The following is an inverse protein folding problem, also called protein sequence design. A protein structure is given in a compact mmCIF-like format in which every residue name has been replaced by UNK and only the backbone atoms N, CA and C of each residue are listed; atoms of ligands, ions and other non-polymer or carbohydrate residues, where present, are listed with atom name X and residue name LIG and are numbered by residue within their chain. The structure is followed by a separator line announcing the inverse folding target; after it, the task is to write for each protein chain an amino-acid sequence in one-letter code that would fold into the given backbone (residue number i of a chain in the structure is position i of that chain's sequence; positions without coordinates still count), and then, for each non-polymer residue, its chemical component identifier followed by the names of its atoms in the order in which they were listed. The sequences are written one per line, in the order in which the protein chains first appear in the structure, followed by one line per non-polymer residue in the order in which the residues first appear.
data_IF_306993254934
#
_entry.id   IF_306993254934
#
_cell.length_a   1.000
_cell.length_b   1.000
_cell.length_c   1.000
_cell.angle_alpha   90.00
_cell.angle_beta   90.00
_cell.angle_gamma   90.00
#
_symmetry.space_group_name_H-M   'P 1'
#
loop_
_entity.id
_entity.type
_entity.pdbx_description
1 polymer ?
#
# COMPACT_ATOMS: atom_id res chain seq x y z
N UNK A 1 -5.83 -11.67 23.24
CA UNK A 1 -6.77 -10.66 23.00
C UNK A 1 -6.52 -10.55 21.59
N UNK A 2 -7.51 -10.27 20.51
CA UNK A 2 -7.11 -9.93 19.06
C UNK A 2 -8.74 -8.50 18.73
N UNK A 3 -7.42 -7.72 18.26
CA UNK A 3 -8.19 -6.14 17.57
C UNK A 3 -8.22 -6.39 16.59
N UNK A 4 -9.91 -6.06 15.70
CA UNK A 4 -10.34 -5.92 14.33
C UNK A 4 -10.96 -4.53 14.42
N UNK A 5 -11.07 -3.66 13.52
CA UNK A 5 -12.11 -2.52 12.81
C UNK A 5 -13.40 -3.34 12.23
N UNK A 6 -12.86 -4.71 11.48
CA UNK A 6 -13.57 -5.40 10.63
C UNK A 6 -13.62 -6.77 11.12
N UNK A 7 -14.67 -7.76 11.31
CA UNK A 7 -14.75 -9.10 11.68
C UNK A 7 -15.63 -9.95 10.18
N UNK A 8 -15.01 -11.38 10.07
CA UNK A 8 -15.60 -11.56 9.15
C UNK A 8 -15.72 -13.51 9.42
N UNK A 9 -16.43 -13.85 8.85
CA UNK A 9 -16.69 -15.66 9.59
C UNK A 9 -15.32 -16.06 9.09
N UNK A 10 -14.34 -15.86 8.27
CA UNK A 10 -13.12 -16.25 8.14
C UNK A 10 -11.91 -16.08 9.74
N UNK A 11 -12.24 -14.93 9.64
CA UNK A 11 -11.48 -14.58 11.14
C UNK A 11 -11.90 -15.26 12.64
N UNK A 12 -13.46 -14.99 12.45
CA UNK A 12 -13.61 -15.93 13.87
C UNK A 12 -13.51 -17.59 13.53
N UNK A 13 -13.25 -18.13 11.87
CA UNK A 13 -12.72 -19.37 12.36
C UNK A 13 -11.33 -19.54 12.37
N UNK A 14 -10.91 -18.62 12.10
CA UNK A 14 -9.28 -18.69 12.59
C UNK A 14 -9.51 -18.23 14.02
N UNK A 15 -10.34 -17.93 14.80
CA UNK A 15 -9.95 -17.38 16.24
C UNK A 15 -10.20 -18.42 16.60
N UNK A 16 -11.47 -19.29 16.82
CA UNK A 16 -12.21 -20.61 16.86
C UNK A 16 -10.53 -21.78 17.26
N UNK A 17 -9.70 -22.10 15.89
CA UNK A 17 -8.68 -22.35 16.05
C UNK A 17 -7.16 -22.00 16.90
N UNK A 18 -7.03 -20.66 16.78
CA UNK A 18 -5.86 -20.07 17.07
C UNK A 18 -6.50 -19.82 18.60
N UNK A 19 -7.47 -20.22 19.33
CA UNK A 19 -7.69 -20.14 20.97
C UNK A 19 -7.83 -21.30 21.57
N UNK A 20 -7.26 -21.60 22.65
CA UNK A 20 -8.10 -22.95 23.41
C UNK A 20 -8.86 -22.85 24.11
N UNK A 21 -9.33 -21.91 24.26
CA UNK A 21 -10.05 -20.91 24.99
C UNK A 21 -11.75 -20.27 24.35
N UNK A 22 -13.02 -20.17 24.63
CA UNK A 22 -14.06 -19.54 23.83
C UNK A 22 -13.80 -18.22 24.49
N UNK A 23 -13.42 -16.94 23.60
CA UNK A 23 -12.96 -15.65 23.43
C UNK A 23 -14.49 -15.16 24.05
N UNK A 24 -14.30 -14.02 25.01
CA UNK A 24 -15.23 -13.20 25.53
C UNK A 24 -15.36 -12.16 24.31
N UNK A 25 -16.66 -12.17 23.30
CA UNK A 25 -16.60 -10.89 22.17
C UNK A 25 -17.37 -10.02 23.03
N UNK A 26 -16.48 -8.73 23.05
CA UNK A 26 -16.77 -7.65 23.01
C UNK A 26 -16.87 -6.36 21.86
N UNK A 27 -17.87 -6.96 21.24
CA UNK A 27 -18.48 -5.75 20.41
C UNK A 27 -19.39 -5.15 20.29
N UNK A 28 -19.09 -3.45 19.57
CA UNK A 28 -19.69 -2.59 19.29
C UNK A 28 -20.29 -2.52 18.05
N UNK A 29 -21.31 -3.41 17.54
CA UNK A 29 -21.94 -3.29 16.04
C UNK A 29 -22.99 -4.35 15.56
N UNK A 30 -24.03 -4.57 15.54
CA UNK A 30 -25.36 -4.85 14.84
C UNK A 30 -26.08 -3.89 14.23
N UNK A 31 -26.20 -2.68 15.05
CA UNK A 31 -26.91 -1.37 14.53
C UNK A 31 -26.98 -0.48 13.94
N UNK A 32 -25.48 -0.37 13.41
CA UNK A 32 -25.15 0.39 12.46
C UNK A 32 -25.51 0.69 11.08
N UNK A 33 -26.44 1.59 10.95
CA UNK A 33 -26.98 2.10 9.38
C UNK A 33 -25.57 2.15 8.54
N UNK A 34 -24.18 2.40 8.68
CA UNK A 34 -23.10 2.80 7.62
C UNK A 34 -21.85 2.17 8.64
N UNK A 35 -20.91 1.93 7.75
CA UNK A 35 -19.81 1.47 7.81
C UNK A 35 -18.62 2.42 8.40
N UNK A 36 -18.79 3.61 7.81
CA UNK A 36 -17.74 4.49 7.92
C UNK A 36 -17.96 5.35 9.39
N UNK A 37 -17.02 5.68 9.82
CA UNK A 37 -17.34 6.93 10.73
C UNK A 37 -18.21 8.19 10.70
N UNK A 38 -18.30 8.72 11.77
CA UNK A 38 -19.55 9.59 11.74
C UNK A 38 -18.47 11.11 11.18
N UNK A 39 -19.03 11.88 10.75
CA UNK A 39 -18.80 13.27 10.33
C UNK A 39 -17.92 13.23 8.90
N UNK A 40 -17.47 11.90 7.97
CA UNK A 40 -16.54 11.90 6.96
C UNK A 40 -17.68 11.87 5.76
N UNK A 41 -17.24 12.72 4.92
CA UNK A 41 -18.00 13.25 3.37
C UNK A 41 -17.42 12.18 2.83
N UNK A 42 -17.74 11.25 1.91
CA UNK A 42 -17.54 10.55 1.08
C UNK A 42 -17.78 11.02 -0.77
N UNK A 43 -17.24 11.07 -1.45
CA UNK A 43 -17.21 10.95 -2.86
C UNK A 43 -16.70 10.70 -4.02
N UNK A 44 -17.14 10.42 -5.04
CA UNK A 44 -16.42 9.58 -6.02
C UNK A 44 -16.36 10.72 -7.32
N UNK A 45 -15.43 10.36 -8.18
CA UNK A 45 -15.38 11.03 -9.54
C UNK A 45 -15.27 9.78 -10.78
N UNK A 46 -15.91 10.14 -11.70
CA UNK A 46 -15.93 9.61 -13.07
C UNK A 46 -14.99 9.89 -13.97
N UNK A 47 -13.82 9.82 -13.99
CA UNK A 47 -12.59 10.34 -14.54
C UNK A 47 -12.01 9.24 -15.88
N UNK A 48 -11.87 10.08 -17.05
CA UNK A 48 -11.21 8.86 -18.52
C UNK A 48 -10.30 8.47 -17.61
N UNK A 49 -9.11 7.97 -18.52
CA UNK A 49 -7.66 7.16 -17.92
C UNK A 49 -6.97 7.99 -17.85
N UNK A 50 -7.12 8.81 -19.40
CA UNK A 50 -6.27 9.51 -19.97
C UNK A 50 -5.83 11.41 -18.96
N UNK A 51 -6.83 11.79 -18.25
CA UNK A 51 -7.11 12.35 -17.05
C UNK A 51 -7.17 12.64 -15.98
N UNK A 52 -6.81 11.03 -15.53
CA UNK A 52 -6.69 11.04 -13.84
C UNK A 52 -5.89 11.61 -13.62
N UNK A 53 -4.31 11.66 -14.04
CA UNK A 53 -3.30 12.06 -13.60
C UNK A 53 -3.78 13.79 -13.27
N UNK A 54 -4.23 14.44 -14.19
CA UNK A 54 -4.41 15.91 -14.85
C UNK A 54 -5.85 16.51 -13.35
N UNK A 55 -6.31 15.40 -12.94
CA UNK A 55 -7.75 15.69 -12.25
C UNK A 55 -6.76 15.32 -10.56
N UNK A 56 -6.37 14.49 -10.18
CA UNK A 56 -5.19 14.40 -9.28
C UNK A 56 -4.37 15.50 -8.45
N UNK A 57 -3.27 16.42 -9.84
CA UNK A 57 -3.12 17.11 -9.77
C UNK A 57 -3.54 18.46 -9.47
N UNK A 58 -4.41 18.71 -10.00
CA UNK A 58 -5.17 20.03 -10.12
C UNK A 58 -6.20 20.16 -8.27
N UNK A 59 -6.30 19.00 -7.75
CA UNK A 59 -6.86 18.32 -7.38
C UNK A 59 -5.81 19.05 -5.93
N UNK A 60 -4.85 17.95 -5.60
CA UNK A 60 -3.14 18.44 -4.62
C UNK A 60 -2.97 19.58 -4.55
N UNK A 61 -3.00 20.38 -5.77
CA UNK A 61 -2.66 21.87 -5.97
C UNK A 61 -3.55 22.82 -5.03
N UNK A 62 -4.76 22.40 -5.18
CA UNK A 62 -6.17 23.53 -5.05
C UNK A 62 -6.13 22.83 -2.75
N UNK A 63 -5.55 22.15 -2.85
CA UNK A 63 -5.56 21.72 -1.16
C UNK A 63 -4.06 21.43 -0.59
N UNK A 64 -2.91 22.07 -1.18
CA UNK A 64 -2.02 22.20 -0.20
C UNK A 64 -1.66 22.43 0.48
N UNK A 65 -2.63 23.00 1.46
CA UNK A 65 -2.72 23.83 2.73
C UNK A 65 -3.42 22.56 3.80
N UNK A 66 -3.87 21.90 2.78
CA UNK A 66 -4.54 20.68 3.76
C UNK A 66 -3.36 19.28 3.99
N UNK A 67 -3.80 18.80 4.90
CA UNK A 67 -3.11 17.04 5.25
C UNK A 67 -3.90 15.81 4.48
N UNK A 68 -3.07 15.79 3.30
CA UNK A 68 -3.66 14.48 2.56
C UNK A 68 -2.73 13.62 2.18
N UNK A 69 -3.92 12.40 1.92
CA UNK A 69 -3.09 10.88 1.89
C UNK A 69 -3.89 10.77 0.45
N UNK A 70 -2.90 9.98 -0.13
CA UNK A 70 -3.30 9.87 -1.79
C UNK A 70 -2.69 8.01 -2.04
N UNK A 71 -4.05 7.22 -1.98
CA UNK A 71 -3.36 5.53 -2.15
C UNK A 71 -3.48 5.16 -3.66
N UNK A 72 -2.64 4.40 -3.59
CA UNK A 72 -2.05 3.95 -5.31
C UNK A 72 -2.34 2.62 -5.29
N UNK A 73 -2.04 1.65 -6.03
CA UNK A 73 -2.45 0.24 -6.14
C UNK A 73 -0.26 -0.74 -6.12
N UNK A 74 0.29 0.20 -6.32
CA UNK A 74 1.41 -0.53 -6.42
C UNK A 74 2.36 0.59 -6.23
N UNK A 75 3.28 0.21 -5.75
CA UNK A 75 4.84 0.77 -5.14
C UNK A 75 5.51 1.47 -6.00
N UNK A 76 5.65 0.82 -7.19
CA UNK A 76 5.99 1.61 -8.34
C UNK A 76 5.27 2.68 -9.01
N UNK A 77 3.84 2.92 -8.73
CA UNK A 77 3.68 4.01 -9.19
C UNK A 77 3.37 5.38 -7.58
N UNK A 78 3.48 5.16 -6.43
CA UNK A 78 3.83 5.46 -5.78
C UNK A 78 5.07 6.43 -5.79
N UNK A 79 6.45 5.82 -5.93
CA UNK A 79 7.49 6.16 -6.88
C UNK A 79 7.64 6.75 -7.69
N UNK A 80 7.17 6.86 -8.53
CA UNK A 80 6.65 7.50 -9.72
C UNK A 80 6.22 8.83 -9.85
N UNK A 81 4.99 8.83 -8.68
CA UNK A 81 4.16 9.65 -8.64
C UNK A 81 4.81 10.70 -7.89
N UNK A 82 5.70 10.98 -6.80
CA UNK A 82 6.70 11.41 -6.15
C UNK A 82 7.62 12.01 -6.94
N UNK A 83 8.61 11.11 -7.47
CA UNK A 83 9.38 11.63 -8.82
C UNK A 83 8.66 12.88 -9.18
N UNK A 84 7.85 12.54 -9.82
CA UNK A 84 6.76 13.68 -11.07
C UNK A 84 6.47 14.36 -10.24
N UNK A 85 5.87 14.49 -9.09
CA UNK A 85 5.23 15.70 -8.70
C UNK A 85 6.38 16.78 -7.79
N UNK A 86 7.65 16.13 -7.07
CA UNK A 86 8.55 16.68 -6.92
C UNK A 86 9.18 17.90 -8.25
N UNK A 87 9.52 17.23 -9.28
CA UNK A 87 9.55 17.81 -10.72
C UNK A 87 8.91 19.04 -10.69
N UNK A 88 7.40 18.68 -10.34
CA UNK A 88 6.91 19.77 -11.35
C UNK A 88 6.80 21.11 -9.86
N UNK A 89 6.99 21.27 -8.68
CA UNK A 89 7.36 21.80 -7.83
C UNK A 89 5.95 21.85 -6.86
N UNK A 90 5.83 20.04 -6.64
CA UNK A 90 4.54 20.12 -5.53
C UNK A 90 4.77 19.31 -4.48
N UNK A 91 5.89 19.41 -3.58
CA UNK A 91 6.49 19.14 -2.46
C UNK A 91 5.71 17.71 -1.72
N UNK A 92 5.98 16.02 -2.00
CA UNK A 92 5.30 15.06 -1.34
C UNK A 92 6.06 14.31 -0.71
N UNK A 93 5.63 13.39 0.07
CA UNK A 93 6.19 12.85 1.07
C UNK A 93 5.67 11.31 -0.03
N UNK A 94 6.41 10.18 0.31
CA UNK A 94 6.36 8.51 0.30
C UNK A 94 6.23 7.72 0.68
N UNK A 95 5.46 6.57 1.45
CA UNK A 95 5.60 5.48 2.43
C UNK A 95 5.22 4.35 1.48
N UNK A 96 6.12 3.20 0.91
CA UNK A 96 5.33 1.97 0.19
C UNK A 96 6.19 1.09 0.74
N UNK A 97 6.10 -0.33 0.54
CA UNK A 97 6.47 -1.16 1.27
C UNK A 97 7.82 -1.57 0.43
N UNK A 98 8.53 -1.27 -1.06
CA UNK A 98 9.86 -1.45 -0.67
C UNK A 98 10.89 -0.43 -0.66
N UNK A 99 10.59 0.65 0.34
CA UNK A 99 11.32 1.07 0.85
C UNK A 99 11.90 0.65 2.28
N UNK A 100 13.17 1.00 2.72
CA UNK A 100 13.74 0.88 4.21
C UNK A 100 12.93 1.23 5.24
N UNK A 101 12.74 0.52 5.98
CA UNK A 101 11.84 0.92 7.28
C UNK A 101 12.48 1.86 8.03
N UNK A 102 13.68 2.11 8.11
CA UNK A 102 14.38 3.53 8.58
C UNK A 102 13.60 4.36 7.87
N UNK A 103 13.50 4.42 6.66
CA UNK A 103 12.97 5.74 6.04
C UNK A 103 11.82 6.14 5.93
N UNK A 104 10.86 4.93 5.82
CA UNK A 104 9.08 4.70 6.72
C UNK A 104 8.92 5.24 7.54
N UNK A 105 9.87 5.08 8.51
CA UNK A 105 9.82 5.65 9.82
C UNK A 105 10.05 7.12 10.18
N UNK A 106 10.80 7.67 9.31
CA UNK A 106 11.23 8.88 9.49
C UNK A 106 10.04 9.68 8.54
N UNK A 107 9.99 9.30 7.25
CA UNK A 107 8.76 9.68 6.88
C UNK A 107 7.18 9.96 6.96
N UNK A 108 6.91 8.95 8.29
CA UNK A 108 5.46 8.71 8.65
C UNK A 108 5.69 10.04 10.03
N UNK A 109 6.75 10.34 10.77
CA UNK A 109 6.60 10.98 11.67
C UNK A 109 7.13 12.45 11.14
N UNK A 110 7.44 12.89 10.04
CA UNK A 110 7.58 13.81 9.06
C UNK A 110 6.24 14.34 9.00
N UNK A 111 5.52 13.18 8.24
CA UNK A 111 4.11 14.01 8.00
C UNK A 111 3.28 14.07 9.40
N UNK A 112 3.01 12.99 10.52
CA UNK A 112 2.70 12.92 11.38
C UNK A 112 2.62 14.17 12.27
N UNK A 113 3.93 14.98 12.00
CA UNK A 113 4.58 16.15 12.83
C UNK A 113 3.81 17.69 11.71
N UNK A 114 3.73 17.62 10.52
CA UNK A 114 3.93 18.02 9.70
C UNK A 114 2.41 19.20 9.64
N UNK A 115 1.79 20.50 9.93
CA UNK A 115 0.38 20.71 10.32
C UNK A 115 0.03 20.80 8.88
N UNK A 116 0.82 20.35 7.58
CA UNK A 116 -0.12 20.18 5.59
C UNK A 116 0.85 19.56 5.43
N UNK A 117 0.59 18.84 4.10
CA UNK A 117 1.43 17.88 3.57
C UNK A 117 0.50 16.80 2.64
N UNK A 118 0.98 16.37 1.40
CA UNK A 118 1.04 15.32 1.16
C UNK A 118 1.47 14.16 0.86
N UNK A 119 0.89 13.09 1.43
CA UNK A 119 1.24 11.50 1.30
C UNK A 119 0.64 10.40 0.30
N UNK A 120 2.24 10.38 -0.72
CA UNK A 120 1.21 9.14 -1.40
C UNK A 120 2.10 7.78 -0.49
N UNK A 121 0.84 6.94 -0.68
CA UNK A 121 1.05 5.56 -0.18
C UNK A 121 -0.01 4.46 -0.63
N UNK A 122 0.95 3.15 -0.26
CA UNK A 122 -0.39 2.08 -0.93
C UNK A 122 -0.41 1.70 0.92
N UNK A 123 -1.17 0.15 0.41
CA UNK A 123 -1.82 -0.12 1.60
C UNK A 123 -1.04 -0.39 3.16
N UNK A 124 0.28 -0.65 2.93
CA UNK A 124 1.14 -0.65 3.88
C UNK A 124 1.20 0.33 4.80
N UNK A 125 0.34 1.75 4.36
CA UNK A 125 0.02 2.89 5.67
C UNK A 125 -1.41 2.82 5.98
N UNK A 126 -2.34 1.85 5.28
CA UNK A 126 -3.68 1.96 5.50
C UNK A 126 -3.83 0.93 6.98
N UNK A 127 -2.88 0.27 7.25
CA UNK A 127 -3.23 -0.30 8.53
C UNK A 127 -2.49 -0.58 9.81
N UNK A 128 -2.47 -0.45 11.19
CA UNK A 128 -1.55 -0.23 12.28
C UNK A 128 -0.83 1.00 12.54
N UNK A 129 -0.76 2.05 11.67
CA UNK A 129 -0.07 2.93 11.87
C UNK A 129 -1.36 4.07 12.32
N UNK A 130 -0.80 4.49 13.29
CA UNK A 130 -1.17 5.96 13.80
C UNK A 130 -1.02 6.94 13.19
N UNK A 131 -2.16 7.90 12.14
CA UNK A 131 -1.91 8.69 11.40
C UNK A 131 -2.83 9.79 12.32
N UNK A 132 -2.79 10.86 12.57
CA UNK A 132 -3.23 12.06 12.93
C UNK A 132 -4.10 12.74 12.07
N UNK A 133 -5.07 13.25 12.55
CA UNK A 133 -6.13 13.80 11.60
C UNK A 133 -6.01 14.38 10.47
N UNK A 134 -6.04 13.42 9.30
CA UNK A 134 -5.79 14.03 8.08
C UNK A 134 -7.20 14.43 7.58
N UNK A 135 -6.88 15.73 6.27
CA UNK A 135 -8.17 16.40 5.68
C UNK A 135 -8.96 15.78 4.75
N UNK A 136 -8.02 15.03 4.19
CA UNK A 136 -8.30 14.19 2.68
C UNK A 136 -8.02 13.15 2.60
N UNK A 137 -8.95 12.32 2.47
CA UNK A 137 -8.36 11.00 1.44
C UNK A 137 -8.65 10.66 0.18
N UNK A 138 -7.63 10.54 -0.52
CA UNK A 138 -7.87 10.32 -2.29
C UNK A 138 -7.16 8.80 -2.43
N UNK A 139 -8.29 8.18 -2.49
CA UNK A 139 -7.99 7.05 -3.39
C UNK A 139 -8.21 7.11 -5.14
N UNK A 140 -6.87 7.52 -5.31
CA UNK A 140 -6.61 7.38 -6.48
C UNK A 140 -6.71 6.05 -7.58
N UNK A 141 -6.33 5.32 -6.71
CA UNK A 141 -6.49 4.26 -7.30
C UNK A 141 -7.83 2.86 -6.56
N UNK A 142 -8.75 2.13 -7.00
CA UNK A 142 -9.78 1.89 -6.10
C UNK A 142 -8.96 0.64 -5.15
N UNK A 143 -9.77 0.35 -4.10
CA UNK A 143 -8.95 -0.75 -3.20
C UNK A 143 -9.66 -2.02 -3.92
N UNK A 144 -8.69 -3.10 -3.58
CA UNK A 144 -9.36 -4.64 -4.09
C UNK A 144 -10.55 -5.15 -3.10
N UNK A 145 -10.84 -4.49 -1.95
CA UNK A 145 -12.25 -4.89 -1.01
C UNK A 145 -12.54 -3.53 -0.53
N UNK A 146 -13.98 -3.87 -0.17
CA UNK A 146 -14.74 -2.73 0.43
C UNK A 146 -14.21 -2.67 2.04
N UNK A 147 -13.76 -3.65 2.21
CA UNK A 147 -13.12 -3.34 3.92
C UNK A 147 -12.33 -2.64 3.78
N UNK A 148 -11.05 -3.00 2.74
CA UNK A 148 -9.91 -2.22 2.43
C UNK A 148 -10.27 -0.61 2.25
N UNK A 149 -11.28 0.33 1.69
CA UNK A 149 -12.02 1.26 1.30
C UNK A 149 -11.88 1.50 2.78
N UNK A 150 -13.07 0.96 3.78
CA UNK A 150 -13.03 1.50 5.34
C UNK A 150 -11.83 1.85 6.07
N UNK A 151 -10.73 0.55 6.10
CA UNK A 151 -9.78 1.13 6.78
C UNK A 151 -9.05 2.51 6.50
N UNK A 152 -9.02 2.36 5.09
CA UNK A 152 -8.37 3.93 3.94
C UNK A 152 -8.64 5.04 4.70
N UNK A 153 -10.18 4.91 4.58
CA UNK A 153 -10.73 6.36 4.95
C UNK A 153 -11.11 6.77 6.74
N UNK A 154 -11.01 5.42 7.11
CA UNK A 154 -10.65 5.70 8.46
C UNK A 154 -9.73 5.99 9.19
N UNK A 155 -8.64 6.83 8.04
CA UNK A 155 -7.57 7.26 8.56
C UNK A 155 -8.41 9.03 8.64
N UNK A 156 -9.05 9.64 8.29
CA UNK A 156 -9.56 10.35 8.68
C UNK A 156 -10.79 10.80 9.38
N UNK A 157 -11.51 11.75 9.70
CA UNK A 157 -12.25 12.06 11.19
C UNK A 157 -12.49 10.84 11.87
N UNK A 158 -11.33 11.10 12.58
CA UNK A 158 -10.95 10.62 13.50
C UNK A 158 -11.34 11.03 15.13
N UNK A 159 -11.92 10.77 16.32
CA UNK A 159 -11.84 11.73 17.32
C UNK A 159 -13.59 12.36 17.85
N UNK A 160 -14.14 12.43 18.73
CA UNK A 160 -14.94 13.32 18.71
C UNK A 160 -15.19 14.20 18.19
N UNK A 161 -15.93 14.64 17.22
CA UNK A 161 -16.61 15.66 16.43
C UNK A 161 -15.28 15.90 14.93
N UNK A 162 -14.38 14.77 15.00
CA UNK A 162 -13.96 15.16 13.87
C UNK A 162 -14.15 15.03 12.00
N UNK A 163 -13.63 15.72 11.35
CA UNK A 163 -14.43 16.15 10.14
C UNK A 163 -13.47 15.89 9.24
N UNK A 164 -13.65 15.20 7.64
CA UNK A 164 -13.18 14.58 7.13
C UNK A 164 -13.66 14.36 5.63
N UNK A 165 -12.80 14.09 4.55
CA UNK A 165 -13.60 13.97 3.50
C UNK A 165 -12.51 12.69 2.56
N UNK A 166 -13.21 12.13 1.78
CA UNK A 166 -12.43 10.62 1.19
C UNK A 166 -13.22 11.08 0.11
N UNK A 167 -11.98 10.84 -0.93
CA UNK A 167 -12.27 10.78 -2.93
C UNK A 167 -11.93 9.79 -3.25
N UNK A 168 -13.19 8.81 -4.18
CA UNK A 168 -12.53 7.46 -4.50
C UNK A 168 -12.86 7.81 -6.61
N UNK A 169 -11.26 7.79 -7.34
CA UNK A 169 -11.20 8.17 -8.59
C UNK A 169 -11.52 6.89 -9.18
N UNK A 170 -12.64 6.68 -10.08
CA UNK A 170 -13.33 5.49 -11.09
C UNK A 170 -13.10 6.10 -12.63
N UNK A 171 -12.13 4.89 -13.05
CA UNK A 171 -12.75 4.99 -14.99
C UNK A 171 -14.26 4.99 -15.30
N UNK A 172 -14.85 4.91 -16.12
CA UNK A 172 -16.18 4.56 -16.17
C UNK A 172 -16.47 3.05 -16.34
N UNK A 173 -15.82 2.14 -16.41
CA UNK A 173 -16.05 0.39 -16.71
C UNK A 173 -15.64 0.35 -14.78
N UNK A 174 -15.51 1.20 -14.24
CA UNK A 174 -15.25 0.37 -13.15
C UNK A 174 -16.25 1.41 -11.82
N UNK A 175 -17.26 1.88 -12.11
CA UNK A 175 -18.51 2.38 -11.67
C UNK A 175 -19.01 1.24 -10.85
N UNK A 176 -19.54 -0.27 -11.64
CA UNK A 176 -19.75 -1.03 -11.15
C UNK A 176 -19.05 -1.81 -9.68
N UNK A 177 -18.14 -1.22 -9.00
CA UNK A 177 -17.38 -1.00 -7.49
C UNK A 177 -18.15 -0.49 -6.90
N UNK A 178 -19.00 0.41 -7.03
CA UNK A 178 -20.38 1.29 -5.96
C UNK A 178 -21.41 0.30 -6.01
N UNK A 179 -21.46 -0.81 -6.64
CA UNK A 179 -22.53 -1.69 -6.04
C UNK A 179 -22.31 -2.59 -4.85
N UNK A 180 -20.64 -2.67 -4.94
CA UNK A 180 -20.14 -3.25 -3.44
C UNK A 180 -19.87 -2.46 -2.57
N UNK A 181 -19.51 -1.36 -2.75
CA UNK A 181 -19.37 -0.51 -1.67
C UNK A 181 -21.14 -0.18 -0.56
N UNK A 182 -21.78 -0.20 -1.87
CA UNK A 182 -23.32 -0.18 -0.99
C UNK A 182 -23.49 -1.17 -0.19
N UNK A 183 -23.51 -2.26 -0.72
CA UNK A 183 -23.54 -3.68 -0.07
C UNK A 183 -22.74 -3.34 1.80
N UNK A 184 -21.44 -3.01 1.19
CA UNK A 184 -20.55 -3.28 2.62
C UNK A 184 -21.66 -1.82 2.99
N UNK A 185 -22.88 -1.87 3.18
CA UNK A 185 -23.05 -0.10 4.10
C UNK A 185 -22.04 1.33 3.79
N UNK A 186 -21.51 2.12 2.16
CA UNK A 186 -20.68 2.89 2.34
C UNK A 186 -21.44 3.82 1.09
N UNK A 187 -22.54 4.98 1.88
CA UNK A 187 -22.94 5.83 1.19
C UNK A 187 -21.78 6.45 0.33
N UNK A 188 -21.81 6.61 -1.00
CA UNK A 188 -21.18 7.63 -1.94
C UNK A 188 -21.96 9.00 -1.99
N UNK A 189 -21.12 10.50 -2.82
CA UNK A 189 -22.27 10.68 -3.47
C UNK A 189 -20.94 11.03 -4.54
N UNK A 190 -21.65 11.59 -5.38
CA UNK A 190 -20.74 11.75 -6.95
C UNK A 190 -20.44 13.34 -6.87
N UNK A 191 -19.05 13.26 -7.19
CA UNK A 191 -18.85 15.19 -6.74
C UNK A 191 -18.80 14.91 -8.50
N UNK A 192 -19.56 16.19 -9.34
CA UNK A 192 -19.79 17.15 -10.30
C UNK A 192 -18.30 17.75 -10.17
N UNK A 193 -17.12 17.50 -11.53
CA UNK A 193 -15.82 17.82 -11.50
C UNK A 193 -15.97 19.30 -12.66
N UNK A 194 -15.71 19.92 -12.59
CA UNK A 194 -16.05 21.05 -13.86
C UNK A 194 -14.61 20.75 -14.64
N UNK A 195 -14.34 20.17 -15.97
CA UNK A 195 -13.31 19.80 -16.69
C UNK A 195 -12.51 21.26 -17.08
N UNK A 196 -13.20 22.31 -17.30
CA UNK A 196 -12.74 23.20 -17.39
C UNK A 196 -11.73 24.08 -16.21
N UNK A 197 -11.98 23.38 -15.09
CA UNK A 197 -11.18 24.31 -14.09
C UNK A 197 -9.80 23.31 -13.58
N UNK A 198 -9.63 22.27 -14.89
CA UNK A 198 -8.63 21.33 -14.42
C UNK A 198 -7.31 21.65 -15.19
N UNK A 199 -6.60 21.76 -14.54
CA UNK A 199 -5.03 22.24 -14.85
C UNK A 199 -4.69 21.50 -15.73
N UNK A 200 -4.39 22.23 -17.33
CA UNK A 200 -4.15 21.22 -18.43
C UNK A 200 -2.09 21.14 -18.54
N UNK A 201 -1.74 20.05 -17.22
CA UNK A 201 -0.43 20.30 -17.80
C UNK A 201 0.23 18.96 -18.67
N UNK A 202 -0.90 18.54 -19.43
CA UNK A 202 -0.35 17.18 -20.35
C UNK A 202 0.94 17.72 -21.06
N UNK A 203 1.02 18.75 -21.83
CA UNK A 203 2.43 19.07 -22.85
C UNK A 203 3.46 18.94 -21.95
N UNK A 204 3.32 19.66 -20.61
CA UNK A 204 4.41 19.69 -19.75
C UNK A 204 5.23 18.32 -19.29
N UNK A 205 3.99 17.40 -18.89
CA UNK A 205 4.05 16.41 -18.40
C UNK A 205 4.66 15.45 -19.99
N UNK A 206 4.12 15.36 -21.07
CA UNK A 206 4.71 14.73 -21.81
C UNK A 206 6.67 15.37 -22.37
N UNK A 207 6.75 16.25 -22.33
CA UNK A 207 7.91 17.10 -22.57
C UNK A 207 8.77 16.70 -21.34
N UNK A 208 8.73 16.25 -20.02
CA UNK A 208 9.51 16.07 -18.57
C UNK A 208 9.68 14.82 -18.83
N UNK A 209 8.91 14.16 -19.31
CA UNK A 209 8.84 12.07 -19.72
C UNK A 209 9.70 12.23 -20.95
N UNK A 210 10.07 13.05 -21.44
CA UNK A 210 10.58 12.61 -23.07
C UNK A 210 12.15 12.91 -22.99
N UNK A 211 11.99 14.35 -22.44
CA UNK A 211 13.78 14.49 -22.07
C UNK A 211 14.18 14.19 -20.65
N UNK A 212 13.64 13.81 -19.68
CA UNK A 212 14.45 13.37 -18.74
C UNK A 212 14.38 11.33 -18.29
N UNK A 213 15.45 10.78 -18.47
CA UNK A 213 15.78 9.40 -18.69
C UNK A 213 15.04 8.82 -17.31
N UNK A 214 15.76 9.42 -16.44
CA UNK A 214 15.49 8.91 -15.22
C UNK A 214 14.01 8.97 -14.89
N UNK A 215 13.38 9.50 -15.10
CA UNK A 215 11.73 10.10 -15.33
C UNK A 215 11.24 9.21 -16.15
N UNK A 216 11.63 9.20 -17.05
CA UNK A 216 10.92 8.43 -18.26
C UNK A 216 11.03 6.46 -17.97
N UNK A 217 11.88 6.40 -17.26
CA UNK A 217 12.50 4.48 -16.93
C UNK A 217 11.53 4.69 -15.54
N UNK A 218 11.47 5.75 -14.65
CA UNK A 218 10.44 5.15 -13.26
C UNK A 218 8.73 4.90 -14.13
N UNK A 219 8.68 5.92 -15.09
CA UNK A 219 7.29 6.24 -15.29
C UNK A 219 6.98 4.64 -16.13
N UNK A 220 8.04 4.63 -16.96
CA UNK A 220 7.37 2.80 -17.93
C UNK A 220 7.49 1.88 -16.25
N UNK A 221 8.12 1.68 -15.50
CA UNK A 221 7.96 0.91 -14.89
C UNK A 221 6.73 1.02 -13.66
N UNK A 222 6.21 2.28 -13.50
CA UNK A 222 5.59 2.18 -12.89
C UNK A 222 3.80 2.31 -13.69
N UNK A 223 4.05 2.37 -14.93
CA UNK A 223 2.79 2.04 -16.02
C UNK A 223 2.55 0.60 -16.24
N UNK A 224 3.60 -0.26 -16.21
CA UNK A 224 3.93 -1.61 -16.30
C UNK A 224 3.47 -2.31 -14.65
N UNK A 225 3.70 -1.68 -13.51
CA UNK A 225 3.21 -2.55 -12.41
C UNK A 225 1.67 -1.97 -11.87
N UNK A 226 1.13 -0.93 -12.72
CA UNK A 226 -0.69 -0.24 -12.64
C UNK A 226 -1.08 -1.16 -13.51
N UNK A 227 -0.57 -1.70 -14.75
CA UNK A 227 -1.51 -2.60 -15.67
C UNK A 227 -1.20 -3.95 -14.79
N UNK A 228 -0.46 -4.64 -14.21
CA UNK A 228 -0.34 -5.93 -13.86
C UNK A 228 -0.83 -5.85 -12.00
N UNK A 229 -1.48 -4.68 -11.25
CA UNK A 229 -2.01 -4.82 -10.50
C UNK A 229 -3.42 -4.64 -10.21
N UNK A 230 -3.53 -3.81 -12.15
CA UNK A 230 -4.86 -4.09 -12.22
C UNK A 230 -5.45 -5.70 -12.71
N UNK A 231 -4.43 -6.18 -12.87
CA UNK A 231 -4.33 -7.95 -13.75
C UNK A 231 -4.29 -8.88 -12.41
N UNK A 232 -4.11 -8.27 -11.27
CA UNK A 232 -4.04 -9.29 -10.14
C UNK A 232 -5.09 -8.98 -9.31
N UNK A 233 -6.38 -7.36 -9.47
CA UNK A 233 -7.33 -7.04 -8.94
C UNK A 233 -8.39 -8.85 -8.51
N UNK A 234 -9.05 -8.48 -7.34
CA UNK A 234 -9.88 -10.26 -7.36
C UNK A 234 -11.04 -9.81 -8.09
N UNK A 235 -11.99 -8.39 -8.18
CA UNK A 235 -12.70 -8.16 -8.95
C UNK A 235 -12.72 -7.85 -10.09
N UNK A 236 -11.98 -9.45 -11.27
CA UNK A 236 -12.64 -9.65 -12.09
C UNK A 236 -13.57 -9.32 -13.03
N UNK A 237 -14.98 -9.07 -11.95
CA UNK A 237 -15.86 -8.40 -13.37
C UNK A 237 -15.80 -7.25 -13.44
N UNK A 238 -15.08 -6.57 -13.15
CA UNK A 238 -15.46 -4.55 -12.54
C UNK A 238 -13.87 -4.38 -13.35
N UNK A 239 -12.74 -4.84 -12.59
CA UNK A 239 -11.45 -4.60 -13.16
C UNK A 239 -11.29 -5.61 -14.17
N UNK A 240 -11.15 -5.52 -15.41
CA UNK A 240 -10.81 -6.41 -16.12
C UNK A 240 -10.31 -5.46 -17.15
N UNK A 241 -9.24 -6.27 -17.40
CA UNK A 241 -7.51 -5.81 -18.20
C UNK A 241 -8.10 -5.39 -19.40
N UNK A 242 -8.64 -6.65 -20.14
CA UNK A 242 -9.23 -6.20 -21.60
C UNK A 242 -9.85 -4.91 -21.63
N UNK A 243 -10.22 -4.55 -20.93
CA UNK A 243 -11.36 -3.13 -21.11
C UNK A 243 -10.56 -1.87 -20.80
N UNK A 244 -8.98 -2.37 -20.26
CA UNK A 244 -8.27 -0.90 -20.16
C UNK A 244 -7.65 -0.71 -21.40
N UNK A 245 -8.26 0.65 -21.66
CA UNK A 245 -7.69 1.67 -22.96
C UNK A 245 -5.77 1.42 -22.25
N UNK A 246 -5.27 1.00 -22.68
CA UNK A 246 -3.46 1.18 -22.65
C UNK A 246 -3.01 2.33 -23.36
N UNK A 247 -3.68 2.50 -24.29
CA UNK A 247 -3.27 4.48 -24.90
C UNK A 247 -3.07 5.40 -24.02
N UNK A 248 -4.73 5.60 -23.28
CA UNK A 248 -5.09 6.03 -22.38
C UNK A 248 -4.78 6.10 -21.27
N UNK A 249 -4.08 5.25 -20.77
CA UNK A 249 -3.55 5.13 -19.62
C UNK A 249 -2.01 5.47 -19.74
N UNK A 250 -1.33 4.81 -20.61
CA UNK A 250 0.38 5.49 -21.19
C UNK A 250 0.28 6.99 -20.89
N UNK A 251 -0.69 7.79 -21.84
CA UNK A 251 -0.98 9.07 -21.68
C UNK A 251 -1.26 9.72 -19.77
N UNK A 252 -1.73 9.01 -19.38
CA UNK A 252 -1.89 9.52 -17.40
C UNK A 252 -0.49 9.09 -16.93
N UNK A 253 0.66 8.52 -17.53
CA UNK A 253 1.74 8.23 -16.89
C UNK A 253 3.07 9.54 -18.04
N UNK A 254 2.44 9.99 -19.11
CA UNK A 254 3.36 11.03 -19.63
C UNK A 254 3.42 10.36 -20.96
N UNK A 255 2.80 9.63 -21.25
CA UNK A 255 3.57 8.92 -22.76
C UNK A 255 3.19 9.25 -23.73
N UNK A 256 3.09 9.93 -24.63
CA UNK A 256 2.33 9.92 -26.00
C UNK A 256 2.35 8.68 -27.21
N UNK A 257 3.49 8.00 -26.49
CA UNK A 257 3.13 5.91 -27.46
C UNK A 257 3.31 5.66 -26.09
N UNK A 258 1.99 4.11 -26.10
CA UNK A 258 2.43 3.65 -25.13
C UNK A 258 3.92 2.64 -24.99
N UNK A 259 4.48 2.89 -23.80
CA UNK A 259 5.85 1.51 -23.88
C UNK A 259 5.59 0.11 -24.39
N UNK A 260 6.41 -0.06 -25.19
CA UNK A 260 5.91 -1.42 -25.53
C UNK A 260 6.11 -2.33 -24.55
N UNK A 261 4.84 -2.91 -24.23
CA UNK A 261 5.13 -4.13 -23.20
C UNK A 261 5.25 -5.14 -24.21
N UNK A 262 6.74 -5.24 -23.66
CA UNK A 262 7.50 -6.83 -24.12
C UNK A 262 6.90 -7.34 -22.60
N UNK A 263 5.69 -8.36 -22.46
CA UNK A 263 5.36 -9.19 -21.46
C UNK A 263 6.51 -9.87 -21.09
N UNK A 264 7.36 -9.24 -19.54
CA UNK A 264 8.60 -10.23 -19.39
C UNK A 264 8.12 -11.89 -19.39
N UNK A 265 6.90 -12.22 -19.76
CA UNK A 265 6.43 -13.71 -20.00
C UNK A 265 5.51 -13.70 -21.35
N UNK A 266 5.83 -14.48 -22.11
CA UNK A 266 5.02 -14.99 -23.12
C UNK A 266 3.57 -15.66 -22.83
N UNK A 267 2.45 -14.84 -23.29
CA UNK A 267 0.66 -15.11 -22.87
C UNK A 267 1.14 -16.54 -22.69
N UNK A 268 0.56 -17.29 -21.65
CA UNK A 268 0.75 -19.33 -20.97
C UNK A 268 0.27 -19.47 -22.79
N UNK A 269 1.12 -20.09 -23.73
CA UNK A 269 0.79 -21.72 -24.43
C UNK A 269 0.51 -22.15 -22.80
N UNK A 270 -0.71 -22.66 -22.43
CA UNK A 270 -1.04 -23.88 -22.07
C UNK A 270 -0.37 -25.14 -21.97
N UNK A 271 1.13 -25.35 -21.48
CA UNK A 271 1.51 -26.34 -21.44
C UNK A 271 0.49 -27.73 -21.15
N UNK A 272 0.26 -28.81 -21.66
CA UNK A 272 -0.50 -29.77 -21.16
C UNK A 272 0.25 -30.27 -20.02
N UNK A 273 -0.80 -30.40 -19.11
CA UNK A 273 -0.40 -30.86 -17.48
C UNK A 273 -0.25 -32.52 -18.09
N UNK A 274 1.39 -32.87 -17.84
CA UNK A 274 1.68 -34.32 -18.12
C UNK A 274 1.14 -35.06 -16.80
N UNK A 275 0.36 -35.57 -17.12
CA UNK A 275 -0.21 -36.90 -15.96
C UNK A 275 0.67 -37.73 -15.57
N UNK A 276 1.55 -37.73 -15.02
CA UNK A 276 2.86 -38.87 -14.34
C UNK A 276 3.62 -37.76 -13.92
N UNK A 277 3.38 -37.43 -12.46
CA UNK A 277 4.28 -37.12 -11.41
C UNK A 277 2.83 -36.59 -10.09
N UNK A 278 2.57 -37.57 -9.15
CA UNK A 278 2.15 -36.94 -8.58
C UNK A 278 1.41 -38.81 -7.57
N UNK A 279 2.23 -39.03 -7.39
CA UNK A 279 1.73 -40.84 -6.28
C UNK A 279 3.28 -40.48 -5.59
N UNK A 280 3.46 -40.81 -4.32
CA UNK A 280 2.51 -41.12 -3.51
C UNK A 280 2.77 -40.11 -2.11
N UNK A 281 2.38 -39.67 -0.84
CA UNK A 281 2.67 -39.99 0.26
C UNK A 281 1.29 -39.06 1.57
N UNK A 282 0.67 -39.90 1.83
CA UNK A 282 0.32 -39.59 3.23
C UNK A 282 -0.15 -41.47 3.58
N UNK A 283 -0.11 -41.05 4.76
CA UNK A 283 -0.29 -42.52 5.70
C UNK A 283 0.58 -43.40 6.49
N UNK A 284 0.62 -42.83 7.24
CA UNK A 284 0.55 -43.54 9.02
C UNK A 284 1.04 -44.63 9.85
N UNK A 285 1.70 -44.47 10.68
CA UNK A 285 1.75 -45.25 11.74
C UNK A 285 2.28 -46.65 12.18
N UNK A 286 2.56 -46.92 13.31
CA UNK A 286 2.81 -47.92 13.93
C UNK A 286 4.16 -49.00 13.59
N UNK A 287 4.66 -48.86 14.75
CA UNK A 287 5.27 -50.03 15.51
C UNK A 287 6.45 -50.70 15.30
N UNK A 288 7.76 -50.42 16.00
CA UNK A 288 8.59 -51.44 16.73
C UNK A 288 9.36 -52.18 16.10
N UNK A 289 10.77 -52.49 17.06
CA UNK A 289 11.76 -53.47 17.08
C UNK A 289 12.47 -54.30 16.11
N UNK A 290 13.86 -54.00 16.66
CA UNK A 290 14.80 -54.65 16.68
C UNK A 290 15.57 -55.67 15.06
N UNK A 291 16.63 -54.96 15.38
CA UNK A 291 17.92 -55.96 15.46
C UNK A 291 19.17 -55.10 14.53
N UNK A 292 20.46 -55.83 15.07
CA UNK A 292 21.81 -55.22 14.29
C UNK A 292 22.18 -56.82 13.71
N UNK A 293 23.31 -56.61 13.05
CA UNK A 293 24.70 -56.86 13.41
C UNK A 293 25.33 -56.02 12.44
N UNK A 294 26.68 -55.95 12.90
CA UNK A 294 27.72 -55.17 12.23
C UNK A 294 28.91 -56.19 11.66
N UNK A 295 29.85 -55.99 10.44
CA UNK A 295 31.10 -56.03 10.66
C UNK A 295 31.80 -54.95 9.87
N UNK A 296 33.05 -54.82 10.15
CA UNK A 296 34.36 -54.73 9.92
C UNK A 296 34.30 -53.92 8.21
N UNK A 297 35.51 -53.20 8.41
CA UNK A 297 36.72 -52.99 8.77
C UNK A 297 37.69 -52.14 7.91
N UNK A 298 38.26 -51.54 7.75
CA UNK A 298 39.87 -51.35 7.18
C UNK A 298 40.22 -49.40 7.37
N UNK A 299 41.59 -49.49 8.26
CA UNK A 299 41.88 -48.24 8.31
C UNK A 299 42.96 -47.30 7.59
N UNK A 300 43.29 -46.35 7.28
CA UNK A 300 44.25 -45.56 7.07
C UNK A 300 44.39 -44.42 7.86
N UNK A 301 45.17 -43.83 8.48
CA UNK A 301 46.09 -42.70 9.32
C UNK A 301 46.26 -41.84 8.17
N UNK A 302 45.97 -40.40 8.48
CA UNK A 302 47.13 -39.49 8.65
C UNK A 302 46.88 -38.88 9.42
N UNK A 303 47.73 -38.10 10.21
CA UNK A 303 47.22 -37.02 11.56
C UNK A 303 47.63 -35.41 10.98
N UNK A 304 46.55 -34.64 11.76
CA UNK A 304 47.43 -33.69 12.77
C UNK A 304 48.38 -32.96 11.84
N UNK A 305 48.20 -31.32 11.87
CA UNK A 305 48.02 -30.59 13.31
C UNK A 305 46.96 -29.55 12.75
N UNK A 306 46.29 -28.63 13.46
CA UNK A 306 46.01 -27.40 14.34
C UNK A 306 45.66 -26.15 13.89
N UNK A 307 44.68 -26.15 14.72
CA UNK A 307 44.12 -24.93 14.90
C UNK A 307 44.36 -23.62 15.79
N UNK A 308 44.16 -22.09 15.85
CA UNK A 308 43.37 -21.13 15.81
C UNK A 308 43.25 -19.90 15.09
N UNK A 309 42.43 -18.72 15.39
CA UNK A 309 41.17 -18.65 16.44
C UNK A 309 40.75 -18.02 16.12
N UNK A 310 39.12 -18.30 16.35
CA UNK A 310 37.65 -17.10 16.00
C UNK A 310 38.18 -15.49 16.38
N UNK A 311 38.02 -14.95 15.61
CA UNK A 311 37.90 -13.41 15.95
C UNK A 311 36.65 -12.64 15.71
N UNK A 312 36.59 -12.12 17.05
CA UNK A 312 34.83 -11.53 17.33
C UNK A 312 34.33 -10.37 16.74
N UNK A 313 33.18 -10.39 16.27
CA UNK A 313 32.98 -9.02 15.59
C UNK A 313 32.69 -8.25 17.30
N UNK A 314 32.97 -6.64 16.84
CA UNK A 314 32.78 -5.66 17.29
C UNK A 314 31.97 -4.79 17.03
N UNK A 315 31.00 -4.59 18.17
CA UNK A 315 29.85 -4.04 18.75
C UNK A 315 29.90 -2.34 19.01
N UNK A 316 29.71 -1.14 18.02
CA UNK A 316 30.26 -0.08 18.34
C UNK A 316 28.88 0.46 19.12
N UNK A 317 28.79 0.83 20.59
CA UNK A 317 28.06 1.29 21.43
C UNK A 317 28.00 3.01 21.14
N UNK A 318 26.85 3.72 20.93
CA UNK A 318 26.98 5.17 21.14
C UNK A 318 26.32 5.35 22.73
N UNK A 319 26.74 5.95 23.57
CA UNK A 319 26.60 6.39 24.68
C UNK A 319 25.79 7.49 25.03
N UNK A 320 24.65 8.06 25.08
CA UNK A 320 23.90 9.30 25.56
C UNK A 320 24.29 10.13 26.36
N UNK A 321 24.52 11.25 25.53
CA UNK A 321 25.01 12.95 26.28
C UNK A 321 23.28 13.15 27.32
N UNK A 322 23.93 13.41 28.48
CA UNK A 322 22.57 13.77 29.15
C UNK A 322 22.53 15.45 29.23
N UNK A 323 21.15 16.23 29.13
CA UNK A 323 20.66 17.31 28.86
C UNK A 323 20.48 17.64 30.45
N UNK A 324 20.99 18.59 31.44
CA UNK A 324 21.18 19.10 32.17
C UNK A 324 19.82 19.83 32.36
N UNK A 325 18.96 19.71 33.58
CA UNK A 325 17.23 21.00 33.63
C UNK A 325 18.21 21.65 35.00
N UNK A 326 17.98 22.85 34.82
CA UNK A 326 17.65 23.78 35.68
C UNK A 326 17.83 24.24 37.03
N UNK A 327 17.99 25.73 37.29
CA UNK A 327 17.43 26.35 38.50
C UNK A 327 18.14 27.61 38.59
N UNK A 328 17.80 28.47 39.21
CA UNK A 328 17.88 29.87 39.98
C UNK A 328 18.27 31.49 39.67
N UNK A 329 16.57 31.60 39.07
CA UNK A 329 16.87 32.99 40.18
C UNK A 329 17.56 33.92 40.05
N UNK A 330 16.86 35.65 39.93
CA UNK A 330 17.64 36.86 40.53
C UNK A 330 18.38 37.34 40.83
N UNK A 331 18.66 38.55 39.80
CA UNK A 331 18.45 39.94 40.41
C UNK A 331 18.52 41.13 39.67
N UNK A 332 17.24 42.18 39.99
CA UNK A 332 17.26 43.37 39.62
C UNK A 332 18.74 44.32 39.35
N UNK A 333 18.94 45.06 38.24
CA UNK A 333 18.75 46.22 38.51
C UNK A 333 18.64 47.35 37.59
N UNK A 334 17.67 48.78 37.19
CA UNK A 334 17.40 49.50 36.37
C UNK A 334 16.64 49.65 35.11
#
# INVERSE_FOLDING_TARGET
MLFSATLTKKTEDLVKVALKTEPLYIGLDEQKEKATVEGLEQGYVVCPSDKRFLLLFTFLKKNRKKKVMVFFSSCLSVKYHHELLNYIDLPVMSIHGKQKQAKRTTTFFQFCNAETGILLCTDVAARGLDIPEVDWIVQYDPPDDPKEYIHRVGRTARGEGGRGHALLILRPEEVGFLRYLKVAKVPLQEFEFSWAKIANIQPQLEKLISQNYYLHMSAKEAYKSYVRAYDSHHLKSIFDVNTLDLIQVAKSFGFLVPPKHRPAYPFIERVPRCKKCYKQETEHDVGSSKARPRKKGRAANYGYEGAPPKKREKSVIYKPVPVGTDSRNRQFSR
#
